data_IF_312036538393
#
_entry.id   IF_312036538393
#
_cell.length_a   1.000
_cell.length_b   1.000
_cell.length_c   1.000
_cell.angle_alpha   90.00
_cell.angle_beta   90.00
_cell.angle_gamma   90.00
#
_symmetry.space_group_name_H-M   'P 1'
#
loop_
_entity.id
_entity.type
_entity.pdbx_description
1 polymer ?
#
# COMPACT_ATOMS: atom_id res chain seq x y z
N UNK A 1 21.68 14.09 -8.98
CA UNK A 1 20.50 13.54 -9.36
C UNK A 1 19.59 13.95 -10.21
N UNK A 2 19.02 13.20 -11.37
CA UNK A 2 18.26 14.23 -12.16
C UNK A 2 17.20 14.64 -11.17
N UNK A 3 16.40 15.68 -11.53
CA UNK A 3 14.89 16.21 -11.26
C UNK A 3 14.12 15.27 -10.99
N UNK A 4 14.00 14.24 -11.77
CA UNK A 4 12.77 13.08 -11.89
C UNK A 4 12.96 12.08 -10.74
N UNK A 5 14.05 12.04 -10.20
CA UNK A 5 14.73 11.17 -8.99
C UNK A 5 14.15 12.15 -7.79
N UNK A 6 14.66 13.28 -7.49
CA UNK A 6 14.20 13.94 -6.71
C UNK A 6 12.85 14.16 -6.61
N UNK A 7 12.15 14.26 -7.66
CA UNK A 7 10.45 14.43 -7.65
C UNK A 7 9.69 13.16 -7.32
N UNK A 8 10.51 12.01 -8.08
CA UNK A 8 9.92 10.72 -6.93
C UNK A 8 10.17 10.40 -5.55
N UNK A 9 11.57 10.43 -5.12
CA UNK A 9 11.81 10.75 -3.49
C UNK A 9 10.67 11.21 -2.89
N UNK A 10 10.22 13.31 -3.41
CA UNK A 10 9.04 13.66 -2.88
C UNK A 10 8.21 13.14 -2.74
N UNK A 11 7.19 12.95 -4.05
CA UNK A 11 6.07 12.20 -3.74
C UNK A 11 6.12 10.52 -2.87
N UNK A 12 7.22 9.87 -2.86
CA UNK A 12 7.32 8.86 -2.22
C UNK A 12 7.42 8.95 -0.55
N UNK A 13 8.15 9.76 0.22
CA UNK A 13 7.82 10.19 1.36
C UNK A 13 6.93 11.04 1.97
N UNK A 14 5.76 11.79 0.79
CA UNK A 14 4.31 12.12 0.92
C UNK A 14 3.91 11.37 1.45
N UNK A 15 3.89 9.91 0.61
CA UNK A 15 2.72 8.94 0.32
C UNK A 15 3.05 8.06 1.62
N UNK A 16 4.38 7.92 1.97
CA UNK A 16 4.69 7.25 3.37
C UNK A 16 4.43 7.47 4.71
N UNK A 17 4.52 8.89 4.72
CA UNK A 17 3.89 10.15 5.53
C UNK A 17 1.98 9.91 5.60
N UNK A 18 1.56 10.07 5.21
CA UNK A 18 0.24 9.80 4.53
C UNK A 18 -0.19 8.78 4.95
N UNK A 19 0.26 7.73 4.68
CA UNK A 19 0.03 6.06 5.10
C UNK A 19 0.22 5.81 6.27
N UNK A 20 1.58 6.27 7.18
CA UNK A 20 1.87 6.49 8.57
C UNK A 20 0.34 7.43 9.21
N UNK A 21 0.27 8.27 8.43
CA UNK A 21 -1.40 9.14 9.56
C UNK A 21 -2.05 8.54 9.22
N UNK A 22 -2.62 7.66 8.03
CA UNK A 22 -3.72 7.20 8.02
C UNK A 22 -3.71 5.58 8.95
N UNK A 23 -2.97 5.50 8.99
CA UNK A 23 -3.02 3.80 9.97
C UNK A 23 -3.28 3.86 11.37
N UNK A 24 -2.47 5.69 11.83
CA UNK A 24 -2.43 6.18 12.97
C UNK A 24 -4.56 6.36 13.60
N UNK A 25 -4.66 6.89 12.17
CA UNK A 25 -5.99 7.48 12.72
C UNK A 25 -7.10 6.34 12.60
N UNK A 26 -7.01 5.34 11.45
CA UNK A 26 -7.57 4.00 10.89
C UNK A 26 -7.21 3.37 12.50
N UNK A 27 -6.36 3.22 13.46
CA UNK A 27 -6.24 2.25 14.81
C UNK A 27 -7.08 3.15 15.92
N UNK A 28 -7.02 4.44 15.42
CA UNK A 28 -7.93 5.00 16.92
C UNK A 28 -9.61 4.64 16.71
N UNK A 29 -9.87 4.67 15.34
CA UNK A 29 -11.32 4.67 14.57
C UNK A 29 -11.92 3.31 14.36
N UNK A 30 -11.08 1.85 13.99
CA UNK A 30 -11.51 1.02 14.41
C UNK A 30 -12.13 0.16 15.14
N UNK A 31 -12.11 0.83 16.64
CA UNK A 31 -12.60 0.10 18.22
C UNK A 31 -14.11 0.55 18.28
N UNK A 32 -14.66 1.62 17.21
CA UNK A 32 -16.23 2.26 17.46
C UNK A 32 -16.68 1.97 15.65
N UNK A 33 -15.98 1.93 14.95
CA UNK A 33 -16.35 1.39 13.67
C UNK A 33 -16.13 0.24 13.13
N UNK A 34 -16.94 -0.11 11.71
CA UNK A 34 -16.55 -1.66 10.69
C UNK A 34 -15.29 -1.21 10.24
N UNK A 35 -14.32 -1.98 9.99
CA UNK A 35 -13.26 -1.91 9.02
C UNK A 35 -13.78 -1.74 7.68
N UNK A 36 -15.11 -2.09 7.12
CA UNK A 36 -15.36 -1.66 5.65
C UNK A 36 -16.04 -0.22 5.81
N UNK A 37 -16.56 -0.20 6.90
CA UNK A 37 -16.73 1.44 7.04
C UNK A 37 -16.38 2.73 6.37
N UNK A 38 -14.69 2.43 7.83
CA UNK A 38 -13.59 3.22 7.09
C UNK A 38 -13.38 3.07 5.85
N UNK A 39 -12.59 2.03 5.28
CA UNK A 39 -12.46 1.37 4.02
C UNK A 39 -13.19 2.04 3.18
N UNK A 40 -14.52 1.73 2.80
CA UNK A 40 -15.45 2.74 2.22
C UNK A 40 -15.32 4.17 1.85
N UNK A 41 -15.60 4.69 3.41
CA UNK A 41 -15.27 6.27 3.43
C UNK A 41 -14.01 6.73 3.09
N UNK A 42 -12.87 6.32 2.94
CA UNK A 42 -11.75 6.36 2.90
C UNK A 42 -11.53 6.26 1.16
N UNK A 43 -11.54 5.42 0.80
CA UNK A 43 -11.39 4.85 -0.78
C UNK A 43 -12.54 6.13 -1.71
N UNK A 44 -13.95 6.32 -1.24
CA UNK A 44 -14.48 7.10 -2.04
C UNK A 44 -14.46 8.51 -1.84
N UNK A 45 -13.85 9.46 -0.67
CA UNK A 45 -12.89 10.82 -0.68
C UNK A 45 -11.84 10.40 -1.05
N UNK A 46 -11.24 9.62 -1.37
CA UNK A 46 -9.86 9.77 -2.38
C UNK A 46 -10.18 9.57 -4.08
N UNK A 47 -11.31 9.01 -4.11
CA UNK A 47 -11.84 8.55 -5.29
C UNK A 47 -12.68 10.30 -6.06
N UNK A 48 -13.32 10.39 -4.82
CA UNK A 48 -13.75 12.27 -4.97
C UNK A 48 -12.34 13.48 -5.38
N UNK A 49 -11.26 12.97 -4.57
CA UNK A 49 -10.79 14.00 -5.23
C UNK A 49 -10.01 14.03 -6.46
N UNK A 50 -9.88 12.44 -6.64
CA UNK A 50 -8.76 12.58 -7.66
C UNK A 50 -9.70 12.70 -9.03
N UNK A 51 -11.58 12.75 -8.84
CA UNK A 51 -12.30 12.44 -10.40
C UNK A 51 -12.06 13.34 -10.69
N UNK A 52 -11.98 14.58 -10.38
CA UNK A 52 -11.41 15.67 -11.59
C UNK A 52 -9.99 15.33 -12.76
N UNK A 53 -9.08 15.02 -12.25
CA UNK A 53 -7.96 14.92 -13.01
C UNK A 53 -8.32 13.25 -13.57
N UNK A 54 -9.21 12.38 -12.98
CA UNK A 54 -9.17 11.49 -14.01
C UNK A 54 -10.25 11.96 -14.84
N UNK A 55 -11.42 12.82 -15.16
CA UNK A 55 -11.90 13.10 -16.35
C UNK A 55 -11.08 13.97 -17.14
N UNK A 56 -10.06 14.74 -16.41
CA UNK A 56 -9.62 15.61 -18.10
C UNK A 56 -8.25 14.66 -19.01
N UNK A 57 -8.11 13.60 -18.28
CA UNK A 57 -7.29 12.35 -19.58
C UNK A 57 -8.37 11.71 -20.36
N UNK A 58 -8.05 11.62 -21.57
CA UNK A 58 -8.59 10.91 -22.36
C UNK A 58 -8.21 9.04 -22.40
N UNK A 59 -9.01 8.48 -21.35
CA UNK A 59 -8.80 7.10 -21.43
C UNK A 59 -9.33 6.52 -22.54
N UNK A 60 -8.59 5.60 -22.94
CA UNK A 60 -9.54 4.36 -24.37
C UNK A 60 -9.04 3.35 -23.70
N UNK A 61 -10.12 2.60 -22.87
CA UNK A 61 -9.75 1.50 -21.93
C UNK A 61 -10.80 0.40 -22.61
N UNK A 62 -9.72 -0.78 -22.67
CA UNK A 62 -10.75 -2.17 -23.38
C UNK A 62 -11.51 -3.12 -21.78
N UNK A 63 -12.54 -3.35 -22.71
CA UNK A 63 -12.78 -4.80 -21.70
C UNK A 63 -11.99 -5.54 -20.74
N UNK A 64 -10.94 -5.50 -21.08
CA UNK A 64 -9.96 -6.32 -20.35
C UNK A 64 -9.73 -5.02 -19.09
N UNK A 65 -9.28 -4.01 -19.85
CA UNK A 65 -8.79 -3.40 -18.46
C UNK A 65 -9.73 -2.95 -17.33
N UNK A 66 -11.17 -2.89 -17.78
CA UNK A 66 -12.34 -2.60 -17.02
C UNK A 66 -12.12 -3.31 -15.84
N UNK A 67 -12.34 -5.49 -16.68
CA UNK A 67 -12.00 -5.93 -15.42
C UNK A 67 -11.12 -6.02 -14.66
N UNK A 68 -9.73 -5.74 -15.11
CA UNK A 68 -8.55 -5.26 -13.90
C UNK A 68 -8.67 -4.19 -13.07
N UNK A 69 -9.06 -3.31 -13.33
CA UNK A 69 -8.94 -1.97 -12.80
C UNK A 69 -10.34 -2.18 -11.29
N UNK A 70 -11.77 -3.48 -11.91
CA UNK A 70 -12.47 -3.59 -10.77
C UNK A 70 -12.39 -4.55 -10.09
N UNK A 71 -10.97 -5.31 -10.51
CA UNK A 71 -10.30 -6.42 -9.81
C UNK A 71 -9.61 -5.83 -8.84
N UNK A 72 -8.94 -5.05 -9.24
CA UNK A 72 -7.57 -4.14 -8.35
C UNK A 72 -8.37 -3.36 -7.48
N UNK A 73 -9.60 -2.27 -7.87
CA UNK A 73 -9.95 -1.64 -7.15
C UNK A 73 -11.02 -2.60 -5.87
N UNK A 74 -12.01 -3.33 -5.94
CA UNK A 74 -12.65 -3.89 -5.00
C UNK A 74 -12.06 -5.14 -4.54
N UNK A 75 -11.30 -6.16 -5.11
CA UNK A 75 -10.56 -6.93 -4.08
C UNK A 75 -9.30 -6.92 -3.62
N UNK A 76 -8.48 -6.26 -4.72
CA UNK A 76 -6.79 -5.78 -4.10
C UNK A 76 -7.28 -4.13 -3.10
N UNK A 77 -7.64 -3.40 -3.53
CA UNK A 77 -7.61 -2.37 -2.67
C UNK A 77 -8.79 -1.91 -1.47
N UNK A 78 -10.26 -2.99 -1.63
CA UNK A 78 -10.88 -2.40 -0.39
C UNK A 78 -10.75 -3.71 0.38
N UNK A 79 -10.94 -4.81 -0.52
CA UNK A 79 -10.76 -6.02 0.18
C UNK A 79 -8.99 -5.80 1.31
N UNK A 80 -8.17 -5.29 0.17
CA UNK A 80 -6.21 -5.70 1.42
C UNK A 80 -7.03 -4.20 2.69
N UNK A 81 -7.39 -3.04 2.30
CA UNK A 81 -7.37 -1.83 3.32
C UNK A 81 -8.28 -2.55 4.82
N UNK A 82 -9.60 -2.95 3.85
CA UNK A 82 -10.37 -4.08 5.05
C UNK A 82 -9.63 -4.72 6.09
N UNK A 83 -9.14 -5.97 5.51
CA UNK A 83 -8.24 -6.91 5.94
C UNK A 83 -7.04 -6.00 7.02
N UNK A 84 -6.30 -4.71 6.37
CA UNK A 84 -5.67 -4.40 7.29
C UNK A 84 -6.16 -3.65 8.04
N UNK A 85 -7.51 -2.62 8.30
CA UNK A 85 -7.91 -2.21 9.36
C UNK A 85 -8.56 -2.95 10.39
N UNK A 86 -9.14 -4.27 9.79
CA UNK A 86 -9.36 -5.29 10.58
C UNK A 86 -8.01 -5.48 12.01
N UNK A 87 -7.20 -6.20 10.69
CA UNK A 87 -5.52 -6.46 11.97
C UNK A 87 -5.55 -5.22 12.97
N UNK A 88 -5.78 -3.75 12.74
CA UNK A 88 -5.38 -3.06 13.57
C UNK A 88 -5.62 -2.86 15.33
N UNK A 89 -7.36 -3.74 15.09
CA UNK A 89 -7.88 -4.35 16.37
C UNK A 89 -7.48 -4.96 17.64
N UNK A 90 -6.42 -5.65 16.77
CA UNK A 90 -5.61 -6.62 17.89
C UNK A 90 -3.86 -6.12 18.11
N UNK A 91 -3.74 -5.20 17.04
CA UNK A 91 -2.25 -5.22 16.72
C UNK A 91 -2.10 -3.49 16.76
N UNK A 92 -0.32 -3.37 16.92
CA UNK A 92 -0.12 -1.79 17.50
C UNK A 92 -0.03 -1.66 16.27
N UNK A 93 -0.65 -0.08 15.98
CA UNK A 93 0.02 0.93 14.20
C UNK A 93 1.05 0.71 14.18
N UNK A 94 2.43 0.62 15.14
CA UNK A 94 4.03 0.33 14.55
C UNK A 94 3.50 -1.16 14.15
N UNK A 95 3.20 -2.07 14.73
CA UNK A 95 4.01 -3.31 14.62
C UNK A 95 3.26 -3.54 13.08
N UNK A 96 2.10 -3.09 12.89
CA UNK A 96 1.61 -3.17 11.69
C UNK A 96 2.12 -2.92 10.28
N UNK A 97 1.74 -1.46 10.56
CA UNK A 97 2.90 -0.64 9.51
C UNK A 97 4.51 -1.47 9.58
N UNK A 98 4.87 -1.70 9.97
CA UNK A 98 6.66 -2.92 10.01
C UNK A 98 6.20 -3.80 9.05
N UNK A 99 4.87 -4.66 9.85
CA UNK A 99 4.63 -6.14 9.11
C UNK A 99 4.88 -5.55 7.44
N UNK A 100 3.92 -4.72 7.37
CA UNK A 100 3.51 -4.55 5.47
C UNK A 100 4.66 -4.12 4.96
N UNK A 101 5.74 -3.09 5.83
CA UNK A 101 6.88 -2.62 4.97
C UNK A 101 7.92 -3.77 4.92
N UNK A 102 7.89 -4.39 6.11
CA UNK A 102 8.54 -5.76 5.20
C UNK A 102 8.06 -6.93 4.34
N UNK A 103 6.99 -7.27 4.35
CA UNK A 103 5.92 -8.25 3.89
C UNK A 103 6.20 -7.91 2.16
N UNK A 104 5.88 -6.77 1.69
CA UNK A 104 5.00 -5.37 0.90
C UNK A 104 6.43 -5.92 -0.63
N UNK A 105 7.42 -5.63 -0.04
CA UNK A 105 8.48 -5.72 -0.96
C UNK A 105 9.08 -7.15 -1.25
N UNK A 106 8.75 -8.20 -0.54
CA UNK A 106 8.83 -9.96 -0.60
C UNK A 106 7.68 -9.75 -1.91
N UNK A 107 6.70 -9.79 -1.40
CA UNK A 107 5.38 -10.23 -1.80
C UNK A 107 5.47 -9.55 -3.59
N UNK A 108 6.16 -7.88 -3.80
CA UNK A 108 6.55 -7.46 -5.33
C UNK A 108 7.16 -8.49 -5.71
N UNK A 109 8.31 -8.83 -5.02
CA UNK A 109 9.38 -9.30 -5.70
C UNK A 109 8.90 -10.81 -6.47
N UNK A 110 8.20 -11.41 -5.72
CA UNK A 110 7.82 -12.41 -6.06
C UNK A 110 6.69 -12.71 -7.03
N UNK A 111 5.93 -12.03 -7.32
CA UNK A 111 4.29 -11.79 -8.00
C UNK A 111 5.80 -10.70 -9.27
N UNK A 112 6.12 -10.12 -9.29
CA UNK A 112 7.18 -9.65 -10.57
C UNK A 112 7.62 -10.88 -11.10
N UNK A 113 8.58 -11.94 -10.28
CA UNK A 113 8.94 -13.04 -11.13
C UNK A 113 8.32 -14.17 -11.77
N UNK A 114 6.72 -14.57 -11.06
CA UNK A 114 5.62 -15.12 -11.25
C UNK A 114 5.03 -14.83 -12.63
N UNK A 115 4.36 -13.37 -12.34
CA UNK A 115 3.27 -13.16 -12.98
C UNK A 115 3.71 -12.48 -14.28
N UNK A 116 5.10 -11.84 -13.96
CA UNK A 116 5.90 -10.69 -15.15
C UNK A 116 7.13 -11.55 -15.78
N UNK A 117 7.44 -12.78 -14.77
CA UNK A 117 8.51 -13.57 -16.00
C UNK A 117 9.74 -12.32 -15.46
N UNK A 118 10.18 -11.51 -14.39
CA UNK A 118 10.74 -10.35 -14.33
C UNK A 118 11.75 -11.22 -13.63
N UNK A 119 12.79 -11.21 -13.62
CA UNK A 119 14.16 -11.75 -12.68
C UNK A 119 14.72 -10.52 -11.89
N UNK A 120 14.64 -10.04 -10.54
CA UNK A 120 15.30 -9.45 -9.89
C UNK A 120 16.04 -8.76 -9.91
N UNK A 121 16.78 -7.38 -10.36
CA UNK A 121 18.30 -7.02 -10.02
C UNK A 121 18.64 -7.67 -8.91
N UNK A 122 20.47 -7.68 -8.45
CA UNK A 122 20.64 -8.16 -7.34
C UNK A 122 20.74 -7.05 -6.38
N UNK A 123 20.63 -5.54 -6.95
CA UNK A 123 20.17 -4.56 -6.00
C UNK A 123 18.80 -4.79 -5.64
N UNK A 124 18.06 -5.19 -6.55
CA UNK A 124 16.50 -5.29 -5.33
C UNK A 124 16.95 -6.40 -4.79
N UNK A 125 17.42 -7.40 -4.65
CA UNK A 125 17.77 -8.38 -3.75
C UNK A 125 18.09 -7.94 -2.47
N UNK A 126 18.89 -7.41 -2.67
CA UNK A 126 20.06 -6.58 -1.57
C UNK A 126 19.08 -5.95 -0.61
N UNK A 127 18.35 -5.03 -1.48
CA UNK A 127 17.79 -3.88 -1.11
C UNK A 127 16.41 -5.31 0.11
N UNK A 128 15.51 -5.78 -0.15
CA UNK A 128 14.78 -6.55 -0.30
C UNK A 128 14.69 -7.18 1.15
N UNK A 129 16.56 -7.90 1.54
CA UNK A 129 17.14 -8.60 2.49
C UNK A 129 17.08 -7.76 3.24
N UNK A 130 17.91 -6.36 3.08
CA UNK A 130 17.95 -5.18 4.08
C UNK A 130 16.54 -4.89 5.04
N UNK A 131 15.54 -4.76 3.63
CA UNK A 131 13.99 -4.24 4.56
C UNK A 131 13.66 -5.13 5.91
N UNK A 132 13.44 -6.43 5.06
CA UNK A 132 13.50 -7.72 5.67
C UNK A 132 14.11 -7.74 7.08
N UNK A 133 15.43 -7.96 7.16
CA UNK A 133 16.33 -8.23 8.61
C UNK A 133 16.19 -7.07 9.39
N UNK A 134 15.58 -5.69 8.64
CA UNK A 134 15.63 -4.49 10.04
C UNK A 134 13.98 -4.67 10.21
N UNK A 135 12.94 -5.13 9.42
CA UNK A 135 11.37 -5.35 10.07
C UNK A 135 11.84 -6.13 10.75
N UNK A 136 12.23 -7.90 10.68
CA UNK A 136 12.29 -8.30 11.89
C UNK A 136 12.85 -8.34 13.31
N UNK A 137 14.61 -7.39 13.07
CA UNK A 137 14.96 -6.95 14.21
C UNK A 137 14.09 -5.49 15.09
N UNK A 138 13.15 -5.14 14.34
CA UNK A 138 12.68 -4.35 14.83
C UNK A 138 11.79 -4.55 15.68
N UNK A 139 11.02 -5.91 15.35
CA UNK A 139 9.66 -6.67 15.87
C UNK A 139 10.51 -7.23 17.10
N UNK A 140 10.96 -7.89 16.91
CA UNK A 140 12.14 -8.77 17.85
C UNK A 140 12.02 -7.86 19.30
N UNK A 141 12.74 -6.57 18.84
CA UNK A 141 12.75 -5.50 20.01
C UNK A 141 11.61 -4.94 20.39
N UNK A 142 10.66 -5.24 20.14
CA UNK A 142 9.25 -4.44 20.19
C UNK A 142 8.31 -5.36 21.66
N UNK A 143 8.69 -6.49 22.04
CA UNK A 143 8.26 -7.38 22.27
C UNK A 143 8.78 -7.21 24.36
#
# INVERSE_FOLDING_TARGET
>A
LSGSVVEGVLWGLGGGLGFALLTLLNRGHVRHHSPLLLTCWQNGFAAMVLLPWSLSESWVLTTADWTLLFVLGVVCTVGGHALLINGLRNVRAQTASMLIAGLEPVCAIVFALFLLGEVPSLQTLLGGILIVSTTVFMITRSE
#
